data_IF_190317783990
#
_entry.id   IF_190317783990
#
_cell.length_a   1.000
_cell.length_b   1.000
_cell.length_c   1.000
_cell.angle_alpha   90.00
_cell.angle_beta   90.00
_cell.angle_gamma   90.00
#
_symmetry.space_group_name_H-M   'P 1'
#
loop_
_entity.id
_entity.type
_entity.pdbx_description
1 polymer ?
#
# COMPACT_ATOMS: atom_id res chain seq x y z
N UNK A 1 22.30 6.03 -23.91
CA UNK A 1 20.87 6.31 -23.84
C UNK A 1 20.97 5.02 -22.55
N UNK A 2 20.93 5.18 -21.56
CA UNK A 2 20.02 4.23 -20.32
C UNK A 2 19.01 4.41 -20.17
N UNK A 3 17.72 3.93 -21.38
CA UNK A 3 16.28 4.15 -21.12
C UNK A 3 15.54 3.75 -20.24
N UNK A 4 14.44 4.67 -19.47
CA UNK A 4 14.15 4.21 -18.71
C UNK A 4 14.36 5.35 -17.37
N UNK A 5 15.37 6.01 -17.17
CA UNK A 5 15.13 7.22 -16.11
C UNK A 5 14.74 8.49 -16.30
N UNK A 6 13.33 8.15 -15.65
CA UNK A 6 12.34 9.42 -15.10
C UNK A 6 12.83 10.02 -13.51
N UNK A 7 13.30 11.56 -13.68
CA UNK A 7 12.77 11.99 -12.28
C UNK A 7 11.94 11.31 -11.59
N UNK A 8 11.56 10.53 -10.10
CA UNK A 8 10.55 10.64 -9.43
C UNK A 8 10.49 8.65 -10.11
N UNK A 9 11.19 7.89 -10.72
CA UNK A 9 10.80 6.63 -11.13
C UNK A 9 11.54 6.03 -10.26
N UNK A 10 11.45 4.40 -9.84
CA UNK A 10 11.98 3.63 -9.11
C UNK A 10 11.65 1.96 -9.98
N UNK A 11 13.26 1.30 -9.89
CA UNK A 11 13.24 -0.25 -9.99
C UNK A 11 12.06 -1.01 -9.16
N UNK A 12 10.86 -1.53 -9.74
CA UNK A 12 10.55 -2.63 -9.12
C UNK A 12 10.36 -4.00 -9.63
N UNK A 13 10.67 -4.88 -8.69
CA UNK A 13 10.97 -6.05 -9.16
C UNK A 13 9.64 -7.17 -8.70
N UNK A 14 8.61 -6.44 -8.20
CA UNK A 14 7.52 -7.59 -7.61
C UNK A 14 6.26 -6.97 -8.66
N UNK A 15 6.12 -5.98 -9.16
CA UNK A 15 5.05 -5.48 -9.77
C UNK A 15 4.55 -6.39 -10.95
N UNK A 16 5.60 -7.02 -11.56
CA UNK A 16 5.57 -7.82 -12.36
C UNK A 16 5.24 -9.19 -12.19
N UNK A 17 6.24 -9.71 -10.83
CA UNK A 17 6.03 -11.16 -10.37
C UNK A 17 6.29 -10.60 -8.74
N UNK A 18 4.81 -11.17 -8.05
CA UNK A 18 5.06 -10.90 -6.81
C UNK A 18 6.19 -11.86 -6.08
N UNK A 19 6.54 -11.48 -4.94
CA UNK A 19 7.65 -12.03 -4.54
C UNK A 19 9.01 -12.70 -5.26
N UNK A 20 9.17 -12.02 -6.50
CA UNK A 20 10.03 -11.98 -7.17
C UNK A 20 11.61 -11.48 -5.94
N UNK A 21 12.37 -11.99 -6.23
CA UNK A 21 14.23 -11.99 -5.43
C UNK A 21 14.93 -11.59 -6.37
N UNK A 22 14.69 -12.07 -7.90
CA UNK A 22 15.60 -11.88 -8.67
C UNK A 22 15.47 -10.18 -9.69
N UNK A 23 16.49 -9.20 -9.40
CA UNK A 23 16.64 -8.19 -10.46
C UNK A 23 17.25 -7.96 -11.71
N UNK A 24 16.22 -8.62 -12.87
CA UNK A 24 16.58 -8.58 -14.19
C UNK A 24 16.17 -7.74 -15.20
N UNK A 25 16.53 -7.06 -16.41
CA UNK A 25 15.78 -6.58 -16.93
C UNK A 25 14.00 -6.88 -17.40
N UNK A 26 13.80 -8.41 -17.49
CA UNK A 26 13.28 -8.81 -17.84
C UNK A 26 11.65 -9.14 -16.40
N UNK A 27 12.58 -9.02 -15.10
CA UNK A 27 11.58 -9.26 -13.96
C UNK A 27 11.55 -8.11 -13.40
N UNK A 28 11.81 -6.92 -13.52
CA UNK A 28 11.69 -5.38 -13.18
C UNK A 28 11.24 -4.66 -14.21
N UNK A 29 10.50 -3.58 -13.25
CA UNK A 29 9.63 -2.20 -14.07
C UNK A 29 10.26 -1.27 -13.37
N UNK A 30 10.30 0.03 -14.53
CA UNK A 30 10.61 1.40 -13.89
C UNK A 30 9.10 1.89 -13.14
N UNK A 31 8.94 2.09 -12.01
CA UNK A 31 7.55 2.63 -11.78
C UNK A 31 7.62 3.96 -11.23
N UNK A 32 6.33 4.93 -10.91
CA UNK A 32 6.77 6.25 -10.45
C UNK A 32 6.95 5.72 -8.77
N UNK A 33 7.59 6.28 -7.97
CA UNK A 33 7.91 6.58 -6.56
C UNK A 33 6.23 6.22 -5.26
N UNK A 34 5.23 6.83 -6.23
CA UNK A 34 4.42 6.86 -5.10
C UNK A 34 3.33 5.46 -5.33
N UNK A 35 3.75 4.94 -6.37
CA UNK A 35 3.11 3.56 -6.82
C UNK A 35 3.96 2.63 -5.55
N UNK A 36 4.91 2.24 -5.51
CA UNK A 36 5.57 1.83 -4.55
C UNK A 36 4.80 2.25 -3.15
N UNK A 37 4.89 3.80 -2.41
CA UNK A 37 4.26 3.45 -1.24
C UNK A 37 3.23 3.21 -0.84
N UNK A 38 2.59 2.16 -2.32
CA UNK A 38 0.92 1.82 -2.16
C UNK A 38 1.15 0.37 -1.34
N UNK A 39 2.53 -0.15 -1.75
CA UNK A 39 2.30 -1.68 -1.31
C UNK A 39 3.57 -1.68 0.01
N UNK A 40 4.26 -0.89 0.49
CA UNK A 40 5.29 -0.53 1.19
C UNK A 40 4.77 -0.87 2.79
N UNK A 41 3.54 -1.10 3.15
CA UNK A 41 3.17 -1.37 4.74
C UNK A 41 2.16 -2.77 4.34
N UNK A 42 2.27 -3.59 3.18
CA UNK A 42 1.46 -4.61 2.83
C UNK A 42 2.00 -5.67 2.86
N UNK A 43 3.51 -5.84 2.64
CA UNK A 43 3.92 -6.97 3.36
C UNK A 43 4.27 -7.28 4.76
N UNK A 44 3.93 -8.96 5.11
CA UNK A 44 3.43 -9.06 6.40
C UNK A 44 4.29 -9.32 7.77
N UNK A 45 5.56 -8.33 7.79
CA UNK A 45 6.33 -8.59 8.83
C UNK A 45 7.08 -7.66 9.47
N UNK A 46 6.63 -6.53 9.39
CA UNK A 46 7.73 -5.45 9.94
C UNK A 46 6.53 -4.44 10.87
N UNK A 47 5.25 -4.72 10.61
CA UNK A 47 4.48 -3.70 11.57
C UNK A 47 3.86 -4.39 12.65
N UNK A 48 3.88 -5.94 12.36
CA UNK A 48 3.37 -6.67 13.63
C UNK A 48 4.15 -6.71 15.19
N UNK A 49 4.63 -5.66 15.16
CA UNK A 49 5.84 -5.65 16.70
C UNK A 49 4.70 -5.49 17.77
N UNK A 50 3.45 -5.59 17.72
CA UNK A 50 2.28 -5.87 18.90
C UNK A 50 1.46 -6.99 18.46
N UNK A 51 2.29 -8.65 18.29
CA UNK A 51 2.01 -9.91 18.99
C UNK A 51 0.54 -9.97 18.76
N UNK A 52 -0.56 -9.53 17.95
CA UNK A 52 -2.02 -9.53 18.21
C UNK A 52 -2.51 -9.97 16.25
N UNK A 53 -1.54 -11.06 15.81
CA UNK A 53 -2.45 -11.74 14.45
C UNK A 53 -3.69 -10.81 13.90
N UNK A 54 -3.68 -9.22 13.50
CA UNK A 54 -4.44 -8.21 13.37
C UNK A 54 -4.05 -8.18 11.80
N UNK A 55 -5.30 -8.27 11.13
CA UNK A 55 -5.51 -8.24 9.29
C UNK A 55 -4.61 -6.91 9.54
N UNK A 56 -4.37 -6.63 7.99
CA UNK A 56 -3.11 -5.72 7.40
C UNK A 56 -4.53 -4.58 7.42
N UNK A 57 -3.81 -3.68 7.68
CA UNK A 57 -4.41 -2.35 7.81
C UNK A 57 -5.10 -1.87 9.24
N UNK A 58 -5.14 -2.28 9.94
CA UNK A 58 -5.94 -2.30 11.17
C UNK A 58 -4.78 -2.31 12.79
N UNK A 59 -5.13 -1.60 13.42
CA UNK A 59 -4.02 -1.75 14.70
C UNK A 59 -5.13 -1.52 15.22
N UNK A 60 -4.84 -2.02 17.08
CA UNK A 60 -5.40 -2.08 18.73
C UNK A 60 -4.98 -0.86 18.71
N UNK A 61 -6.24 0.49 18.61
CA UNK A 61 -5.74 1.74 19.57
C UNK A 61 -5.61 1.96 20.54
N UNK A 62 -6.89 1.26 21.52
CA UNK A 62 -7.08 1.54 22.80
C UNK A 62 -8.09 0.51 23.78
N UNK A 63 -8.40 0.13 24.80
CA UNK A 63 -9.69 -0.05 25.45
C UNK A 63 -10.43 0.85 25.49
N UNK A 64 -11.92 0.48 25.71
CA UNK A 64 -13.11 1.39 25.99
C UNK A 64 -13.06 1.48 27.53
N UNK A 65 -14.30 2.30 27.92
CA UNK A 65 -14.44 2.41 29.78
C UNK A 65 -14.94 0.77 30.13
N UNK A 66 -15.38 0.20 28.91
CA UNK A 66 -15.83 -1.39 29.81
C UNK A 66 -14.44 -2.48 29.37
N UNK A 67 -13.28 -2.22 29.13
CA UNK A 67 -12.37 -2.60 28.73
C UNK A 67 -11.82 -4.10 27.76
N UNK A 68 -13.28 -3.49 26.59
CA UNK A 68 -13.24 -4.01 25.47
C UNK A 68 -12.51 -3.49 24.00
N UNK A 69 -11.36 -4.20 23.36
CA UNK A 69 -10.96 -3.58 22.61
C UNK A 69 -11.57 -2.53 21.09
N UNK A 70 -10.46 -1.25 21.11
CA UNK A 70 -11.03 -0.88 19.75
C UNK A 70 -9.61 -0.89 19.02
N UNK A 71 -10.51 -1.21 17.30
CA UNK A 71 -9.27 -1.25 16.38
C UNK A 71 -9.89 -0.01 16.31
N UNK A 72 -8.65 0.33 14.79
CA UNK A 72 -8.91 1.56 14.32
C UNK A 72 -8.09 1.13 12.94
N UNK A 73 -8.65 1.35 11.41
CA UNK A 73 -8.59 1.12 10.08
C UNK A 73 -7.86 2.22 9.55
N UNK A 74 -6.38 2.13 8.86
CA UNK A 74 -5.49 2.70 7.90
C UNK A 74 -5.09 2.64 7.15
N UNK A 75 -5.59 3.24 6.31
CA UNK A 75 -4.80 3.03 4.18
C UNK A 75 -3.82 3.91 4.02
N UNK A 76 -2.99 4.08 3.64
CA UNK A 76 -1.98 5.26 2.68
C UNK A 76 -1.98 4.81 1.45
N UNK A 77 -2.17 6.41 1.11
CA UNK A 77 -2.71 6.64 -0.77
C UNK A 77 -1.69 7.72 -1.08
N UNK A 78 -1.00 7.84 -1.93
CA UNK A 78 -0.14 8.50 -2.31
C UNK A 78 1.05 9.05 -1.50
N UNK A 79 1.36 8.21 -0.26
CA UNK A 79 2.59 8.86 0.49
C UNK A 79 1.83 9.62 1.77
N UNK A 80 0.16 9.73 1.34
CA UNK A 80 -0.50 9.82 2.78
C UNK A 80 -1.33 8.92 3.86
N UNK A 81 -1.22 8.97 4.64
CA UNK A 81 -1.68 7.66 5.94
C UNK A 81 -3.01 8.63 6.05
N UNK A 82 -4.31 7.76 5.83
CA UNK A 82 -5.58 8.17 6.26
C UNK A 82 -6.65 7.04 7.58
N UNK A 83 -6.72 7.82 8.60
CA UNK A 83 -7.65 6.97 9.65
C UNK A 83 -8.98 6.99 8.90
N UNK A 84 -9.52 5.71 8.86
CA UNK A 84 -10.18 5.05 7.83
C UNK A 84 -11.53 5.22 9.28
N UNK A 85 -11.35 4.95 10.44
CA UNK A 85 -12.57 4.89 11.89
C UNK A 85 -12.09 4.03 12.60
N UNK A 86 -12.74 4.06 13.41
CA UNK A 86 -12.61 2.82 14.85
C UNK A 86 -13.85 1.54 14.98
N UNK A 87 -13.38 0.93 15.77
CA UNK A 87 -14.36 -0.49 15.21
C UNK A 87 -14.27 -1.16 16.79
N UNK A 88 -15.35 -1.97 16.65
CA UNK A 88 -14.93 -2.43 17.96
C UNK A 88 -14.63 -4.55 17.62
N UNK A 89 -14.76 -4.78 16.11
CA UNK A 89 -14.36 -5.88 15.20
C UNK A 89 -13.15 -5.93 14.49
N UNK A 90 -12.14 -6.48 14.85
CA UNK A 90 -10.56 -6.03 13.51
C UNK A 90 -11.17 -6.61 12.21
N UNK A 91 -12.20 -7.31 11.82
CA UNK A 91 -12.67 -7.30 10.47
C UNK A 91 -13.16 -6.51 9.70
N UNK A 92 -14.21 -5.83 10.47
CA UNK A 92 -14.92 -4.74 10.03
C UNK A 92 -14.11 -4.03 9.76
N UNK A 93 -12.90 -3.63 10.59
CA UNK A 93 -11.96 -2.42 10.61
C UNK A 93 -11.00 -3.05 9.52
N UNK A 94 -10.90 -4.37 9.02
CA UNK A 94 -9.80 -4.55 7.67
C UNK A 94 -10.89 -4.53 6.66
N UNK A 95 -11.99 -4.70 6.29
CA UNK A 95 -13.00 -4.23 5.30
C UNK A 95 -13.31 -3.35 5.15
N UNK A 96 -13.03 -2.03 6.07
CA UNK A 96 -12.75 -0.46 5.39
C UNK A 96 -11.54 -0.59 4.61
N UNK A 97 -10.51 -1.13 5.37
CA UNK A 97 -9.10 -1.01 5.00
C UNK A 97 -9.22 -1.48 3.61
N UNK A 98 -10.17 -2.51 3.58
CA UNK A 98 -9.55 -3.70 1.97
C UNK A 98 -10.64 -2.44 1.00
N UNK A 99 -11.67 -1.61 1.12
CA UNK A 99 -12.40 -0.88 0.61
C UNK A 99 -11.25 0.55 -0.26
N UNK A 100 -10.86 1.06 1.14
CA UNK A 100 -10.08 2.32 0.90
C UNK A 100 -9.02 1.41 0.51
N UNK A 101 -8.42 0.63 0.00
CA UNK A 101 -7.11 0.04 -0.58
C UNK A 101 -7.71 -0.28 -2.28
N UNK A 102 -8.33 -0.76 -2.30
CA UNK A 102 -9.25 -0.74 -3.64
C UNK A 102 -9.27 0.57 -4.56
N UNK A 103 -10.13 1.66 -3.73
CA UNK A 103 -9.81 3.08 -4.24
C UNK A 103 -9.10 3.75 -4.19
N UNK A 104 -7.50 4.09 -3.21
CA UNK A 104 -5.97 4.04 -3.27
C UNK A 104 -5.47 2.99 -4.51
N UNK A 105 -6.30 2.04 -5.37
CA UNK A 105 -5.11 1.55 -6.11
C UNK A 105 -5.57 1.87 -7.89
N UNK A 106 -7.21 2.26 -7.58
CA UNK A 106 -8.24 2.78 -8.89
C UNK A 106 -7.29 4.17 -8.82
N UNK A 107 -7.26 5.43 -7.84
CA UNK A 107 -7.05 6.50 -8.15
C UNK A 107 -5.33 6.68 -8.42
N UNK A 108 -4.40 5.55 -8.17
CA UNK A 108 -3.07 5.52 -8.60
C UNK A 108 -2.84 4.47 -10.24
N UNK A 109 -3.91 4.42 -10.39
CA UNK A 109 -3.87 3.67 -11.85
C UNK A 109 -4.48 4.89 -13.02
N UNK A 110 -5.48 6.00 -12.34
CA UNK A 110 -5.87 6.97 -12.79
C UNK A 110 -4.62 8.24 -12.97
N UNK A 111 -4.15 7.90 -11.98
CA UNK A 111 -3.09 8.99 -11.97
C UNK A 111 -1.43 9.11 -12.81
N UNK A 112 -1.28 7.35 -12.86
CA UNK A 112 -0.74 6.39 -14.26
C UNK A 112 -0.86 6.58 -15.36
N UNK A 113 -2.08 6.95 -15.75
CA UNK A 113 -2.64 6.96 -17.01
C UNK A 113 -2.45 8.35 -17.75
N UNK A 114 -2.70 9.48 -16.37
CA UNK A 114 -2.90 11.06 -17.32
C UNK A 114 -1.20 11.19 -16.98
N UNK A 115 -0.44 10.38 -16.29
CA UNK A 115 0.91 10.92 -16.56
C UNK A 115 1.22 10.50 -17.80
N UNK A 116 1.28 11.34 -18.97
CA UNK A 116 1.70 10.92 -20.48
C UNK A 116 2.40 10.28 -20.87
N UNK A 117 2.60 8.93 -20.87
CA UNK A 117 3.05 7.43 -21.05
C UNK A 117 3.18 7.90 -22.91
N UNK A 118 3.01 8.68 -23.21
CA UNK A 118 2.92 9.17 -24.67
C UNK A 118 4.08 9.87 -24.95
N UNK A 119 4.83 10.62 -24.16
CA UNK A 119 5.52 11.85 -24.47
C UNK A 119 7.13 11.48 -24.81
N UNK A 120 6.81 10.05 -24.94
CA UNK A 120 8.23 9.23 -25.31
C UNK A 120 8.01 8.70 -26.97
N UNK A 121 7.84 9.32 -28.03
CA UNK A 121 8.42 9.06 -29.22
C UNK A 121 8.98 10.07 -29.68
#
# INVERSE_FOLDING_TARGET
NVSGYAIGYRLDRNILFPGNKLYAPHTCEFTPTYMHTLFTNCDKTSNNRANNDLPLGVRLARHDKYGMPVYVSQCRTLGKQSTLGSFDDPMQAHAAWQHAKVAAILECIDLYQMEDVHSVN
#
